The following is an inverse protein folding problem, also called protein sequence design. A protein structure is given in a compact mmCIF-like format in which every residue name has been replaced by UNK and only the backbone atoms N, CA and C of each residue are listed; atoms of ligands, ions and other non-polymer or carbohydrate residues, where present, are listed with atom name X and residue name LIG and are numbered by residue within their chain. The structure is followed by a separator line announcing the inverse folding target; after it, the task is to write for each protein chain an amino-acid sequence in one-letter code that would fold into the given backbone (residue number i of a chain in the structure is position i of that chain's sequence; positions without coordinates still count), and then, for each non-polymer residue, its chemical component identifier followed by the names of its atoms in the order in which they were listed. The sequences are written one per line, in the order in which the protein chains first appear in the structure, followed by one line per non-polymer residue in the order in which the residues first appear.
data_IF_495310145375
#
_entry.id   IF_495310145375
#
_cell.length_a   1.000
_cell.length_b   1.000
_cell.length_c   1.000
_cell.angle_alpha   90.00
_cell.angle_beta   90.00
_cell.angle_gamma   90.00
#
_symmetry.space_group_name_H-M   'P 1'
#
loop_
_entity.id
_entity.type
_entity.pdbx_description
1 polymer ?
#
# COMPACT_ATOMS: atom_id res chain seq x y z
N UNK A 1 33.59 -0.02 2.22
CA UNK A 1 32.58 0.18 0.73
C UNK A 1 33.15 1.60 0.61
N UNK A 2 32.52 1.27 -0.88
CA UNK A 2 32.38 2.89 -1.59
C UNK A 2 31.55 3.77 -0.91
N UNK A 3 31.04 4.85 -0.64
CA UNK A 3 30.06 5.60 0.11
C UNK A 3 29.04 5.95 -1.24
N UNK A 4 29.22 5.58 -2.57
CA UNK A 4 28.71 5.26 -3.61
C UNK A 4 28.18 4.04 -3.49
N UNK A 5 27.93 3.15 -3.34
CA UNK A 5 27.70 1.89 -3.46
C UNK A 5 26.33 2.20 -2.70
N UNK A 6 25.03 2.38 -3.46
CA UNK A 6 23.79 2.13 -2.84
C UNK A 6 22.72 0.86 -2.98
N UNK A 7 23.48 -0.19 -3.52
CA UNK A 7 23.00 -1.67 -3.56
C UNK A 7 22.18 -2.26 -2.67
N UNK A 8 23.20 -1.78 -1.38
CA UNK A 8 23.14 -2.54 0.15
C UNK A 8 21.72 -1.99 0.67
N UNK A 9 21.09 -1.04 0.25
CA UNK A 9 19.91 0.06 0.93
C UNK A 9 18.62 -0.38 0.31
N UNK A 10 18.78 -1.43 -0.85
CA UNK A 10 17.73 -1.60 -1.77
C UNK A 10 17.47 -3.07 -1.24
N UNK A 11 18.55 -4.23 -0.53
CA UNK A 11 18.05 -5.51 -0.63
C UNK A 11 17.86 -5.40 1.29
N UNK A 12 17.85 -4.61 2.16
CA UNK A 12 17.51 -4.87 3.43
C UNK A 12 15.98 -4.77 4.30
N UNK A 13 15.26 -4.72 3.22
CA UNK A 13 14.19 -4.66 3.44
C UNK A 13 12.58 -5.99 2.94
N UNK A 14 13.39 -6.55 3.09
CA UNK A 14 12.45 -7.93 2.33
C UNK A 14 11.04 -8.45 2.95
N UNK A 15 11.62 -8.48 4.95
CA UNK A 15 10.96 -9.01 5.21
C UNK A 15 9.23 -7.81 5.43
N UNK A 16 9.56 -6.87 5.51
CA UNK A 16 8.22 -4.94 4.72
C UNK A 16 8.05 -5.94 3.73
N UNK A 17 8.78 -5.69 2.69
CA UNK A 17 7.86 -5.96 1.27
C UNK A 17 7.11 -7.46 1.21
N UNK A 18 7.37 -8.35 1.66
CA UNK A 18 6.66 -9.67 1.50
C UNK A 18 5.02 -9.17 2.42
N UNK A 19 5.67 -8.97 3.83
CA UNK A 19 4.02 -8.82 4.29
C UNK A 19 3.94 -7.30 4.32
N UNK A 20 4.26 -6.15 3.61
CA UNK A 20 3.20 -5.51 3.13
C UNK A 20 2.62 -6.05 2.10
N UNK A 21 2.97 -6.97 0.95
CA UNK A 21 2.31 -7.59 -0.26
C UNK A 21 1.46 -8.56 0.16
N UNK A 22 1.28 -9.21 1.51
CA UNK A 22 0.32 -9.93 1.54
C UNK A 22 -0.35 -9.56 2.33
N UNK A 23 -0.20 -8.30 3.13
CA UNK A 23 -1.31 -7.62 3.71
C UNK A 23 -1.88 -6.33 2.48
N UNK A 24 -1.53 -5.94 1.33
CA UNK A 24 -1.95 -5.59 -0.02
C UNK A 24 -3.17 -6.53 -0.21
N UNK A 25 -2.39 -7.43 -0.35
CA UNK A 25 -3.29 -8.55 -1.22
C UNK A 25 -4.55 -9.16 -0.48
N UNK A 26 -4.41 -9.05 0.62
CA UNK A 26 -5.78 -9.55 1.99
C UNK A 26 -6.52 -8.63 2.07
N UNK A 27 -6.48 -7.15 1.81
CA UNK A 27 -7.51 -6.54 1.38
C UNK A 27 -8.19 -6.26 0.25
N UNK A 28 -7.24 -6.84 -1.00
CA UNK A 28 -7.92 -6.60 -2.42
C UNK A 28 -8.81 -8.22 -1.92
N UNK A 29 -8.67 -9.15 -1.33
CA UNK A 29 -9.25 -10.73 -0.97
C UNK A 29 -10.09 -10.19 -0.25
N UNK A 30 -9.99 -9.41 0.64
CA UNK A 30 -11.46 -8.72 1.36
C UNK A 30 -12.46 -8.34 0.42
N UNK A 31 -12.20 -7.56 -0.07
CA UNK A 31 -12.62 -6.56 -1.40
C UNK A 31 -13.65 -7.44 -2.21
N UNK A 32 -12.75 -8.32 -2.51
CA UNK A 32 -13.19 -9.11 -3.58
C UNK A 32 -14.21 -9.61 -3.24
N UNK A 33 -14.23 -10.38 -1.94
CA UNK A 33 -15.63 -11.17 -0.86
C UNK A 33 -16.40 -10.64 -0.88
N UNK A 34 -16.36 -9.48 -0.65
CA UNK A 34 -17.39 -8.28 -0.13
C UNK A 34 -18.20 -8.09 -1.96
N UNK A 35 -17.53 -7.55 -2.84
CA UNK A 35 -17.68 -7.69 -4.19
C UNK A 35 -18.46 -8.87 -4.77
N UNK A 36 -18.26 -10.19 -4.05
CA UNK A 36 -18.93 -10.92 -4.39
C UNK A 36 -20.60 -11.28 -3.79
N UNK A 37 -20.66 -10.97 -2.35
CA UNK A 37 -21.60 -11.08 -1.67
C UNK A 37 -22.71 -9.56 -1.87
N UNK A 38 -22.22 -8.13 -2.68
CA UNK A 38 -23.00 -7.73 -2.82
C UNK A 38 -23.49 -7.19 -4.41
N UNK A 39 -22.57 -7.30 -5.24
CA UNK A 39 -23.30 -7.27 -6.31
C UNK A 39 -22.65 -8.15 -7.52
N UNK A 40 -22.23 -9.70 -7.34
CA UNK A 40 -22.06 -10.38 -8.13
C UNK A 40 -23.23 -11.39 -8.85
N UNK A 41 -23.51 -11.95 -9.63
CA UNK A 41 -24.22 -12.90 -10.24
C UNK A 41 -23.67 -14.24 -9.98
N UNK A 42 -21.97 -14.24 -10.35
CA UNK A 42 -21.51 -15.69 -10.43
C UNK A 42 -21.37 -16.59 -9.26
N UNK A 43 -20.84 -17.40 -9.71
CA UNK A 43 -21.33 -18.73 -8.63
C UNK A 43 -19.93 -18.91 -7.72
N UNK A 44 -19.94 -19.12 -6.91
CA UNK A 44 -19.34 -19.05 -5.57
C UNK A 44 -18.25 -19.91 -5.75
N UNK A 45 -18.38 -20.95 -6.80
CA UNK A 45 -16.85 -21.50 -7.26
C UNK A 45 -15.76 -20.52 -8.35
N UNK A 46 -16.65 -19.52 -9.05
CA UNK A 46 -16.11 -19.26 -9.96
C UNK A 46 -15.63 -17.78 -9.05
N UNK A 47 -16.67 -16.98 -8.47
CA UNK A 47 -16.14 -16.14 -7.61
C UNK A 47 -14.84 -16.39 -6.53
N UNK A 48 -14.74 -17.64 -5.78
CA UNK A 48 -13.34 -17.94 -5.04
C UNK A 48 -12.18 -17.85 -6.57
N UNK A 49 -11.93 -17.98 -7.04
CA UNK A 49 -11.12 -18.48 -8.64
C UNK A 49 -10.65 -17.12 -8.69
N UNK A 50 -11.62 -15.98 -8.59
CA UNK A 50 -11.45 -14.59 -9.26
C UNK A 50 -10.57 -13.77 -8.01
N UNK A 51 -11.53 -13.90 -6.60
CA UNK A 51 -11.02 -13.68 -5.73
C UNK A 51 -9.12 -13.84 -5.15
N UNK A 52 -9.25 -15.53 -5.68
CA UNK A 52 -7.97 -15.59 -5.36
C UNK A 52 -6.79 -15.24 -6.60
N UNK A 53 -6.66 -15.38 -7.41
CA UNK A 53 -6.46 -14.52 -8.72
C UNK A 53 -5.91 -13.01 -8.52
N UNK A 54 -7.12 -12.53 -7.88
CA UNK A 54 -6.95 -10.51 -7.52
C UNK A 54 -5.83 -10.65 -6.55
N UNK A 55 -5.84 -11.70 -5.40
CA UNK A 55 -4.90 -11.79 -4.33
C UNK A 55 -3.81 -11.99 -4.54
N UNK A 56 -3.91 -13.09 -6.01
CA UNK A 56 -2.21 -13.42 -5.89
C UNK A 56 -1.63 -11.97 -7.22
N UNK A 57 -2.36 -11.57 -8.05
CA UNK A 57 -1.78 -10.46 -8.76
C UNK A 57 -1.34 -9.21 -7.88
N UNK A 58 -2.27 -8.82 -6.92
CA UNK A 58 -1.77 -7.44 -6.24
C UNK A 58 -1.03 -8.24 -5.17
N UNK A 59 -0.55 -9.52 -4.73
CA UNK A 59 0.67 -9.88 -4.23
C UNK A 59 2.14 -9.73 -4.54
N UNK A 60 1.93 -10.10 -6.32
CA UNK A 60 2.95 -10.22 -6.63
C UNK A 60 3.86 -9.38 -7.19
N UNK A 61 2.52 -8.32 -7.77
CA UNK A 61 2.87 -6.74 -7.84
C UNK A 61 3.29 -5.72 -7.04
N UNK A 62 2.72 -5.84 -5.86
CA UNK A 62 3.58 -5.39 -4.72
C UNK A 62 5.02 -5.69 -4.59
N UNK A 63 5.05 -7.30 -4.51
CA UNK A 63 6.40 -7.49 -4.15
C UNK A 63 7.47 -7.43 -4.89
N UNK A 64 6.98 -6.92 -6.75
CA UNK A 64 7.49 -6.81 -7.69
C UNK A 64 7.52 -5.04 -7.69
N UNK A 65 7.34 -4.40 -7.16
CA UNK A 65 6.90 -3.19 -6.76
C UNK A 65 8.48 -2.91 -6.18
N UNK A 66 8.11 -3.51 -4.53
CA UNK A 66 9.16 -3.63 -3.92
C UNK A 66 10.86 -3.99 -4.09
N UNK A 67 10.98 -4.80 -4.83
CA UNK A 67 12.04 -5.19 -5.44
C UNK A 67 12.66 -4.88 -6.69
N UNK A 68 12.18 -3.88 -7.29
CA UNK A 68 12.60 -3.35 -8.52
C UNK A 68 13.96 -3.43 -8.43
N UNK A 69 14.68 -3.69 -9.32
CA UNK A 69 16.20 -3.82 -9.39
C UNK A 69 16.73 -2.77 -10.01
N UNK A 70 17.46 -2.06 -9.01
CA UNK A 70 18.48 -0.48 -9.21
C UNK A 70 19.48 -0.85 -10.27
N UNK A 71 20.13 -2.29 -10.39
CA UNK A 71 20.78 -2.40 -11.65
C UNK A 71 20.24 -2.15 -13.23
N UNK A 72 18.97 -1.98 -12.95
CA UNK A 72 18.43 -1.50 -14.28
C UNK A 72 18.88 -0.37 -14.44
N UNK A 73 19.04 0.48 -13.60
CA UNK A 73 19.76 2.44 -14.04
C UNK A 73 21.19 2.48 -13.94
N UNK A 74 21.41 2.01 -15.70
CA UNK A 74 22.27 1.93 -16.66
C UNK A 74 22.68 3.43 -17.05
N UNK A 75 23.72 3.59 -16.86
CA UNK A 75 24.81 5.30 -17.65
C UNK A 75 24.52 6.67 -16.89
N UNK A 76 24.29 6.69 -15.40
CA UNK A 76 24.25 8.17 -15.19
C UNK A 76 24.81 8.12 -14.28
N UNK A 77 25.81 7.02 -13.51
CA UNK A 77 26.41 6.92 -12.61
C UNK A 77 28.24 8.08 -11.97
N UNK A 78 28.16 8.84 -13.17
CA UNK A 78 28.62 9.50 -12.65
C UNK A 78 28.55 11.15 -11.42
N UNK A 79 27.70 11.13 -11.51
CA UNK A 79 27.23 12.26 -10.37
C UNK A 79 25.75 12.65 -9.92
N UNK A 80 25.21 11.80 -9.46
CA UNK A 80 23.47 11.54 -8.88
C UNK A 80 23.71 11.82 -7.31
N UNK A 81 22.80 12.84 -6.58
CA UNK A 81 22.75 13.17 -5.66
C UNK A 81 21.99 11.73 -5.08
N UNK A 82 22.21 11.22 -4.20
CA UNK A 82 21.67 10.10 -3.97
C UNK A 82 20.03 9.87 -3.51
N UNK A 83 19.32 11.48 -3.35
CA UNK A 83 17.90 11.58 -3.40
C UNK A 83 17.50 11.14 -5.15
N UNK A 84 18.07 11.48 -6.19
CA UNK A 84 17.72 11.31 -7.27
C UNK A 84 17.33 10.07 -8.25
N UNK A 85 18.45 9.04 -7.11
CA UNK A 85 18.48 7.57 -7.27
C UNK A 85 17.11 6.62 -6.84
N UNK A 86 16.86 7.11 -5.80
CA UNK A 86 15.83 6.54 -4.38
C UNK A 86 14.40 7.20 -5.02
N UNK A 87 14.64 8.50 -5.05
CA UNK A 87 13.36 9.03 -6.05
C UNK A 87 12.99 8.12 -7.46
N UNK A 88 13.92 8.45 -8.58
CA UNK A 88 13.93 7.15 -9.92
C UNK A 88 13.30 5.87 -9.40
N UNK A 89 13.95 5.13 -8.70
CA UNK A 89 13.84 3.99 -8.55
C UNK A 89 11.57 3.61 -8.30
N UNK A 90 12.02 4.78 -6.50
CA UNK A 90 10.67 4.82 -6.03
C UNK A 90 9.40 5.17 -7.02
N UNK A 91 9.60 5.80 -7.84
CA UNK A 91 8.67 6.22 -9.24
C UNK A 91 8.26 5.00 -9.87
N UNK A 92 9.25 4.40 -10.68
CA UNK A 92 9.50 3.34 -11.26
C UNK A 92 8.46 1.86 -10.39
N UNK A 93 8.77 1.85 -9.27
CA UNK A 93 8.25 1.17 -8.24
C UNK A 93 6.63 1.58 -8.00
N UNK A 94 6.07 2.82 -8.12
CA UNK A 94 5.02 3.38 -8.25
C UNK A 94 4.46 2.95 -9.40
N UNK A 95 4.72 3.06 -10.42
CA UNK A 95 4.21 3.12 -11.90
C UNK A 95 3.57 1.09 -11.65
N UNK A 96 4.90 0.22 -10.90
CA UNK A 96 4.26 -0.90 -11.23
C UNK A 96 3.09 -1.47 -10.04
N UNK A 97 3.04 -0.79 -8.92
CA UNK A 97 2.12 -0.73 -7.39
C UNK A 97 0.50 -0.04 -8.44
N UNK A 98 0.69 0.92 -9.11
CA UNK A 98 -0.21 1.71 -9.98
C UNK A 98 -0.79 0.83 -11.19
N UNK A 99 -0.12 0.40 -11.73
CA UNK A 99 -0.27 -0.70 -12.86
C UNK A 99 -1.19 -2.34 -12.22
N UNK A 100 -0.79 -2.45 -10.78
CA UNK A 100 -1.37 -3.84 -10.55
C UNK A 100 -2.54 -3.31 -9.77
N UNK A 101 -2.85 -2.38 -9.02
CA UNK A 101 -3.99 -1.54 -8.49
C UNK A 101 -5.12 -1.39 -10.20
N UNK A 102 -4.59 -0.82 -10.87
CA UNK A 102 -5.50 -0.93 -11.82
C UNK A 102 -5.88 -2.24 -12.53
N UNK A 103 -4.80 -3.34 -12.47
CA UNK A 103 -5.53 -4.22 -13.08
C UNK A 103 -6.29 -5.04 -12.15
N UNK A 104 -6.18 -4.92 -10.60
CA UNK A 104 -7.00 -5.75 -9.66
C UNK A 104 -8.31 -5.20 -9.56
N UNK A 105 -8.22 -3.53 -10.36
CA UNK A 105 -9.99 -2.78 -10.03
C UNK A 105 -10.37 -3.23 -11.66
N UNK A 106 -9.86 -3.37 -12.39
CA UNK A 106 -10.78 -4.30 -13.68
C UNK A 106 -11.12 -5.68 -13.69
N UNK A 107 -10.48 -6.73 -12.35
CA UNK A 107 -10.76 -7.47 -12.32
C UNK A 107 -12.02 -7.50 -11.44
N UNK A 108 -11.89 -6.92 -10.48
CA UNK A 108 -12.91 -6.35 -9.25
C UNK A 108 -14.21 -5.77 -9.89
N UNK A 109 -14.15 -5.23 -11.06
CA UNK A 109 -15.23 -4.52 -11.76
C UNK A 109 -15.81 -5.85 -12.72
N UNK A 110 -14.96 -6.76 -13.03
CA UNK A 110 -15.60 -8.05 -13.84
C UNK A 110 -16.24 -8.95 -12.61
N UNK A 111 -15.90 -9.19 -11.45
CA UNK A 111 -16.39 -9.81 -10.75
C UNK A 111 -17.71 -9.31 -10.25
N UNK A 112 -17.75 -7.93 -10.21
CA UNK A 112 -18.96 -7.03 -10.08
C UNK A 112 -20.23 -7.18 -11.10
N UNK A 113 -20.10 -8.16 -12.14
CA UNK A 113 -21.08 -8.21 -13.42
C UNK A 113 -21.08 -7.17 -13.75
N UNK A 114 -20.41 -6.14 -14.12
CA UNK A 114 -20.62 -4.79 -14.25
C UNK A 114 -21.41 -3.67 -13.75
N UNK A 115 -21.95 -4.04 -12.64
CA UNK A 115 -22.50 -3.13 -11.62
C UNK A 115 -22.11 -2.02 -11.04
N UNK A 116 -22.81 -1.26 -11.39
CA UNK A 116 -22.37 0.00 -11.49
C UNK A 116 -22.54 0.94 -10.01
N UNK A 117 -22.99 0.70 -9.26
CA UNK A 117 -23.22 0.76 -7.96
C UNK A 117 -21.73 0.47 -7.34
N UNK A 118 -21.72 -0.84 -7.81
CA UNK A 118 -20.49 -1.84 -7.00
C UNK A 118 -19.01 -1.01 -7.92
N UNK A 119 -19.40 -0.80 -9.16
CA UNK A 119 -18.26 0.64 -9.10
C UNK A 119 -17.54 1.52 -8.65
N UNK A 120 -18.70 1.88 -8.70
CA UNK A 120 -18.87 3.67 -7.40
C UNK A 120 -17.74 2.83 -5.96
N UNK A 121 -18.24 1.83 -5.18
CA UNK A 121 -17.85 1.60 -4.36
C UNK A 121 -16.09 1.39 -4.59
N UNK A 122 -15.86 0.17 -5.30
CA UNK A 122 -14.94 -0.15 -6.02
C UNK A 122 -13.50 0.88 -6.02
N UNK A 123 -14.27 2.15 -7.21
CA UNK A 123 -13.25 3.27 -7.27
C UNK A 123 -12.76 3.55 -5.90
N UNK A 124 -13.78 3.99 -4.78
CA UNK A 124 -13.27 4.78 -3.95
C UNK A 124 -12.17 3.99 -3.32
N UNK A 125 -12.71 2.17 -3.19
CA UNK A 125 -11.60 1.54 -2.15
C UNK A 125 -10.65 1.11 -2.77
N UNK A 126 -10.54 0.96 -3.88
CA UNK A 126 -9.60 0.93 -4.67
C UNK A 126 -8.56 2.13 -4.96
N UNK A 127 -9.32 3.57 -4.67
CA UNK A 127 -8.70 4.60 -4.49
C UNK A 127 -7.73 4.67 -3.37
N UNK A 128 -8.55 4.41 -1.76
CA UNK A 128 -7.69 4.51 -0.96
C UNK A 128 -6.78 3.63 -0.58
N UNK A 129 -6.67 2.25 -1.13
CA UNK A 129 -5.89 1.38 -1.18
C UNK A 129 -4.44 1.63 -2.17
N UNK A 130 -4.43 2.25 -3.01
CA UNK A 130 -3.50 2.74 -4.02
C UNK A 130 -2.86 3.81 -2.91
N UNK A 131 -3.98 4.94 -3.07
CA UNK A 131 -3.14 5.63 -2.01
C UNK A 131 -1.85 5.17 -0.97
N UNK A 132 -2.67 4.24 0.13
CA UNK A 132 -2.14 3.88 1.07
C UNK A 132 -0.84 2.69 0.06
N UNK A 133 -0.86 2.34 -0.54
CA UNK A 133 0.13 1.27 -1.34
C UNK A 133 1.25 2.45 -1.68
N UNK A 134 1.05 3.99 -2.96
CA UNK A 134 1.75 4.53 -2.77
C UNK A 134 2.21 5.41 -2.20
N UNK A 135 1.52 5.94 -1.25
CA UNK A 135 2.03 7.29 -0.10
C UNK A 135 2.85 6.53 0.86
N UNK A 136 2.17 5.42 1.87
CA UNK A 136 2.41 5.20 2.57
C UNK A 136 3.78 4.14 2.76
N UNK A 137 3.25 2.98 1.86
CA UNK A 137 4.46 1.65 1.92
C UNK A 137 5.33 1.94 1.11
N UNK A 138 5.43 2.59 0.05
CA UNK A 138 6.33 3.21 -0.77
C UNK A 138 6.76 4.23 -0.57
N UNK A 139 5.99 5.23 0.44
CA UNK A 139 7.27 6.04 0.49
C UNK A 139 7.88 6.86 1.89
N UNK A 140 7.30 5.67 3.09
CA UNK A 140 7.92 4.95 4.20
C UNK A 140 9.13 4.16 3.69
N UNK A 141 9.33 3.22 2.46
CA UNK A 141 10.17 2.74 2.48
C UNK A 141 11.36 3.39 1.89
N UNK A 142 10.76 4.53 0.85
CA UNK A 142 11.93 5.69 -0.05
C UNK A 142 12.17 6.60 1.65
N UNK A 143 11.72 7.05 2.39
CA UNK A 143 12.08 7.68 3.57
C UNK A 143 13.04 7.13 4.46
N UNK A 144 13.11 5.63 4.91
CA UNK A 144 13.97 4.71 5.52
C UNK A 144 15.36 4.26 4.92
N UNK A 145 15.23 4.48 3.72
CA UNK A 145 16.64 4.49 2.79
C UNK A 145 17.08 5.46 2.61
N UNK A 146 16.18 6.64 2.11
CA UNK A 146 17.01 7.59 2.23
C UNK A 146 18.22 7.97 3.74
N UNK A 147 16.85 7.86 4.45
CA UNK A 147 17.57 8.33 6.26
C UNK A 147 18.48 7.45 6.33
N UNK A 148 18.80 5.81 6.00
CA UNK A 148 19.82 5.23 6.42
C UNK A 148 21.30 5.73 5.39
N UNK A 149 20.87 6.12 4.38
CA UNK A 149 22.26 6.98 3.29
C UNK A 149 22.50 7.91 4.18
N UNK A 150 21.80 8.85 4.86
CA UNK A 150 22.18 10.00 5.08
C UNK A 150 23.05 9.28 6.33
N UNK A 151 22.82 9.08 7.26
CA UNK A 151 23.22 8.31 8.81
C UNK A 151 24.52 7.96 8.56
N UNK A 152 24.91 6.83 7.70
CA UNK A 152 25.96 6.05 6.90
C UNK A 152 26.90 6.82 6.58
N UNK A 153 26.59 8.20 5.38
CA UNK A 153 27.31 8.89 4.59
C UNK A 153 27.86 10.19 5.67
N UNK A 154 26.47 10.73 6.47
CA UNK A 154 27.28 11.94 7.40
C UNK A 154 27.19 11.69 8.59
N UNK A 155 26.67 10.96 8.98
CA UNK A 155 25.94 10.83 10.54
C UNK A 155 24.56 11.38 10.80
N UNK A 156 24.36 11.05 12.09
CA UNK A 156 22.93 11.45 12.72
C UNK A 156 22.72 13.23 12.30
N UNK A 157 22.49 14.06 11.50
CA UNK A 157 22.45 15.37 11.59
C UNK A 157 21.42 16.02 11.91
N UNK A 158 19.91 15.79 12.19
CA UNK A 158 19.33 16.58 12.82
C UNK A 158 18.13 15.60 13.21
N UNK A 159 18.09 15.08 14.47
CA UNK A 159 16.98 14.25 15.44
C UNK A 159 15.70 14.65 15.26
N UNK A 160 15.66 15.87 15.32
CA UNK A 160 14.35 17.33 15.61
C UNK A 160 13.85 16.71 13.90
N UNK A 161 14.49 17.01 13.06
CA UNK A 161 13.99 17.14 11.77
C UNK A 161 13.10 15.68 11.36
N UNK A 162 13.81 14.37 11.63
CA UNK A 162 13.78 12.80 11.53
C UNK A 162 12.59 12.98 12.45
N UNK A 163 11.82 13.06 13.46
CA UNK A 163 11.35 13.13 14.65
C UNK A 163 9.52 13.88 13.77
N UNK A 164 10.32 14.92 13.76
CA UNK A 164 8.83 16.06 13.05
C UNK A 164 7.97 15.04 11.57
N UNK A 165 9.74 15.01 10.59
CA UNK A 165 8.59 14.16 9.59
C UNK A 165 7.86 12.83 10.00
N UNK A 166 8.56 12.26 11.22
CA UNK A 166 7.48 10.95 11.67
C UNK A 166 6.49 11.04 12.24
N UNK A 167 6.35 12.27 12.84
CA UNK A 167 4.75 12.69 13.79
C UNK A 167 4.21 12.84 12.45
N UNK A 168 4.73 13.80 11.74
CA UNK A 168 3.62 14.33 9.79
C UNK A 168 3.18 13.04 9.47
N UNK A 169 3.66 12.04 9.34
CA UNK A 169 3.49 11.31 8.63
C UNK A 169 2.45 10.22 9.51
N UNK A 170 2.65 10.52 10.86
CA UNK A 170 1.63 9.70 11.81
C UNK A 170 0.20 10.27 11.79
N UNK A 171 0.00 11.32 12.23
CA UNK A 171 -0.72 12.17 11.93
C UNK A 171 -1.39 12.16 10.40
N UNK A 172 -0.97 12.38 9.21
CA UNK A 172 -1.15 11.74 7.99
C UNK A 172 -1.94 10.80 7.82
N UNK A 173 -1.71 9.38 8.60
CA UNK A 173 -2.17 8.11 8.49
C UNK A 173 -3.40 8.60 9.35
N UNK A 174 -3.70 9.35 10.08
CA UNK A 174 -4.44 9.16 11.35
C UNK A 174 -6.03 9.83 10.74
N UNK A 175 -5.26 11.10 9.56
CA UNK A 175 -6.32 11.09 9.25
C UNK A 175 -7.18 11.10 7.79
N UNK A 176 -6.49 10.34 7.29
CA UNK A 176 -7.10 9.27 6.09
C UNK A 176 -7.42 8.34 6.46
N UNK A 177 -7.18 7.29 8.00
CA UNK A 177 -8.01 6.62 7.96
C UNK A 177 -9.60 7.11 8.91
N UNK A 178 -9.27 8.20 9.69
CA UNK A 178 -10.38 9.03 10.30
C UNK A 178 -11.08 9.41 8.93
N UNK A 179 -10.66 9.75 8.01
CA UNK A 179 -11.54 10.57 7.06
C UNK A 179 -12.05 9.41 6.32
N UNK A 180 -12.04 8.17 5.97
CA UNK A 180 -12.52 7.04 5.19
C UNK A 180 -13.19 6.38 6.53
N UNK A 181 -13.02 5.94 7.58
CA UNK A 181 -13.99 5.59 8.82
C UNK A 181 -15.30 6.82 8.77
N UNK A 182 -15.38 8.11 8.67
CA UNK A 182 -16.20 8.83 8.08
C UNK A 182 -17.15 8.91 7.51
N UNK A 183 -16.61 8.64 6.38
CA UNK A 183 -17.39 8.15 4.55
C UNK A 183 -18.35 6.97 4.91
N UNK A 184 -17.49 6.21 5.57
CA UNK A 184 -18.05 4.39 5.47
C UNK A 184 -19.03 4.15 7.04
N UNK A 185 -19.09 4.78 8.02
CA UNK A 185 -19.83 5.10 9.27
C UNK A 185 -21.13 5.88 8.51
N UNK A 186 -21.08 6.84 7.26
CA UNK A 186 -22.47 7.37 6.83
C UNK A 186 -23.73 6.37 6.08
N UNK A 187 -22.33 5.11 5.10
CA UNK A 187 -22.85 4.83 4.25
C UNK A 187 -23.54 3.53 5.10
N UNK A 188 -22.94 3.49 5.94
CA UNK A 188 -23.77 2.13 7.03
C UNK A 188 -24.86 2.69 7.61
N UNK A 189 -25.22 3.87 7.94
CA UNK A 189 -26.42 4.87 8.37
C UNK A 189 -27.61 4.66 7.53
N UNK A 190 -27.24 4.27 6.02
CA UNK A 190 -28.02 5.02 4.98
C UNK A 190 -28.42 3.09 4.51
N UNK A 191 -27.74 2.08 4.82
CA UNK A 191 -28.40 1.09 4.24
C UNK A 191 -29.58 0.41 4.76
N UNK A 192 -30.00 -0.45 4.11
CA UNK A 192 -30.97 -1.35 4.56
C UNK A 192 -31.19 -2.13 5.76
N UNK A 193 -31.75 -1.96 6.82
CA UNK A 193 -31.82 -2.41 7.90
C UNK A 193 -31.57 -4.19 7.74
N UNK A 194 -31.99 -4.82 6.81
CA UNK A 194 -31.08 -6.34 6.26
C UNK A 194 -29.78 -6.25 5.87
N UNK A 195 -29.47 -4.95 5.46
CA UNK A 195 -28.16 -5.68 4.78
C UNK A 195 -26.73 -4.78 5.69
N UNK A 196 -27.25 -4.23 6.89
CA UNK A 196 -26.33 -3.22 7.94
C UNK A 196 -25.45 -4.37 8.62
N UNK A 197 -26.10 -5.72 8.66
CA UNK A 197 -25.08 -6.31 9.28
C UNK A 197 -23.93 -6.95 8.81
N UNK A 198 -23.97 -7.61 7.65
CA UNK A 198 -23.00 -7.78 6.66
C UNK A 198 -22.10 -6.62 5.75
N UNK A 199 -22.79 -5.51 6.26
CA UNK A 199 -22.35 -3.98 4.77
C UNK A 199 -21.22 -3.71 6.30
N UNK A 200 -21.76 -3.92 7.46
CA UNK A 200 -21.21 -3.43 8.82
C UNK A 200 -19.92 -4.03 8.75
N UNK A 201 -20.01 -5.67 8.58
CA UNK A 201 -18.52 -6.25 8.60
C UNK A 201 -17.89 -5.93 8.08
N UNK A 202 -17.95 -6.08 6.44
CA UNK A 202 -17.30 -5.54 5.38
C UNK A 202 -16.32 -3.85 5.88
N UNK A 203 -17.38 -2.90 6.11
CA UNK A 203 -17.09 -1.53 6.37
C UNK A 203 -15.72 -1.55 7.55
N UNK A 204 -16.23 -2.07 8.90
CA UNK A 204 -15.68 -2.09 9.99
C UNK A 204 -13.99 -3.26 9.37
N UNK A 205 -14.81 -4.29 9.30
CA UNK A 205 -13.47 -5.54 8.86
C UNK A 205 -12.48 -4.62 8.52
N UNK A 206 -12.53 -4.67 6.84
CA UNK A 206 -11.68 -3.51 6.10
C UNK A 206 -11.04 -2.32 6.89
N UNK A 207 -11.88 -1.60 7.32
CA UNK A 207 -11.30 -0.37 7.87
C UNK A 207 -9.88 -0.72 9.13
N UNK A 208 -10.75 -1.71 10.06
CA UNK A 208 -9.72 -2.06 10.97
C UNK A 208 -8.41 -2.98 10.38
N UNK A 209 -8.04 -3.41 9.13
CA UNK A 209 -7.77 -4.07 8.62
C UNK A 209 -6.82 -3.34 8.16
N UNK A 210 -7.18 -1.84 7.23
CA UNK A 210 -6.37 -1.48 6.61
C UNK A 210 -5.90 -0.47 7.69
N UNK A 211 -6.02 0.56 8.67
CA UNK A 211 -5.96 0.65 9.78
C UNK A 211 -4.50 -0.60 10.98
N UNK A 212 -4.49 -1.51 10.41
CA UNK A 212 -3.75 -2.06 11.16
C UNK A 212 -2.40 -2.49 10.48
N UNK A 213 -2.87 -2.77 8.85
CA UNK A 213 -1.66 -2.45 8.42
C UNK A 213 -0.45 -1.11 8.10
N UNK A 214 -1.73 0.08 8.14
CA UNK A 214 -0.91 1.60 8.14
C UNK A 214 -0.13 1.81 9.55
N UNK A 215 -0.57 1.10 10.67
CA UNK A 215 -0.05 1.29 11.99
C UNK A 215 1.68 0.36 12.18
N UNK A 216 1.01 -1.04 11.34
CA UNK A 216 2.46 -2.13 11.09
C UNK A 216 3.55 -1.63 10.73
N UNK A 217 3.04 -0.71 9.11
CA UNK A 217 3.78 -0.07 8.29
C UNK A 217 4.84 1.06 8.77
N UNK A 218 4.26 1.67 9.79
CA UNK A 218 4.48 3.34 10.69
C UNK A 218 5.35 2.48 12.00
N UNK A 219 5.40 1.42 12.41
CA UNK A 219 5.70 0.95 13.64
C UNK A 219 7.39 0.14 12.93
N UNK A 220 7.12 -0.88 11.78
CA UNK A 220 8.11 -0.67 11.63
C UNK A 220 9.07 0.28 11.16
N UNK A 221 8.63 1.82 10.65
CA UNK A 221 9.16 2.74 10.34
C UNK A 221 10.10 3.30 11.45
N UNK A 222 9.38 3.43 12.43
CA UNK A 222 9.95 4.47 13.77
C UNK A 222 10.73 2.89 14.72
N UNK A 223 10.63 1.65 14.68
CA UNK A 223 11.17 1.15 14.67
C UNK A 223 13.37 1.03 13.98
N UNK A 224 12.70 1.40 12.78
CA UNK A 224 14.18 1.50 12.54
C UNK A 224 14.83 2.85 12.66
N UNK A 225 13.96 3.81 12.88
CA UNK A 225 14.41 5.38 13.41
C UNK A 225 15.20 4.86 14.32
N UNK A 226 14.47 4.55 15.63
CA UNK A 226 14.52 4.16 16.79
C UNK A 226 16.20 3.29 16.83
N UNK A 227 16.55 2.95 16.05
CA UNK A 227 17.64 1.94 15.51
C UNK A 227 18.92 2.81 15.53
N UNK A 228 18.48 3.90 15.06
CA UNK A 228 19.47 5.15 14.44
C UNK A 228 19.80 6.78 15.18
#
# INVERSE_FOLDING_TARGET
MNPLDLVPYFKEHRVFAILSSIGLAGLYAEEGWATFVFWSRRSANEATLWIGMIALIVFCGYLLSFFYPPSRLNAAWKYPRAWGIFSRITALSLAIALATNVIAMMLLFFLADGNLIGAYHLLRDGYVYTLAGLIIFHGLLLYVRYLRYIYHSFGAPFPGKVIGASAGIAILILLIVGFIFAIDLRQLELAPLAEQGILGLHTYGRGLYLLTLLLGAYAWHFRWIADH
#
